data_IF_325942475386
#
_entry.id   IF_325942475386
#
_cell.length_a   1.000
_cell.length_b   1.000
_cell.length_c   1.000
_cell.angle_alpha   90.00
_cell.angle_beta   90.00
_cell.angle_gamma   90.00
#
_symmetry.space_group_name_H-M   'P 1'
#
loop_
_entity.id
_entity.type
_entity.pdbx_description
1 polymer ?
#
# COMPACT_ATOMS: atom_id res chain seq x y z
N UNK A 1 -2.26 -1.89 14.74
CA UNK A 1 -2.25 -0.88 13.30
C UNK A 1 -3.77 -0.32 12.69
N UNK A 2 -3.65 0.99 12.29
CA UNK A 2 -5.08 1.08 11.79
C UNK A 2 -4.86 -0.07 10.77
N UNK A 3 -5.88 -0.22 9.41
CA UNK A 3 -6.05 -1.30 8.12
C UNK A 3 -6.35 -0.71 7.05
N UNK A 4 -5.78 -0.58 5.99
CA UNK A 4 -6.20 -0.23 5.07
C UNK A 4 -6.22 -1.52 3.83
N UNK A 5 -7.56 -1.64 3.29
CA UNK A 5 -8.13 -3.00 2.46
C UNK A 5 -7.70 -2.86 0.62
N UNK A 6 -6.99 -3.53 0.33
CA UNK A 6 -6.39 -3.57 -1.18
C UNK A 6 -7.46 -4.13 -1.36
N UNK A 7 -8.17 -3.89 -2.90
CA UNK A 7 -8.99 -4.71 -3.36
C UNK A 7 -10.61 -4.25 -3.60
N UNK A 8 -11.11 -4.77 -4.71
CA UNK A 8 -12.63 -4.65 -5.17
C UNK A 8 -13.97 -4.20 -4.19
N UNK A 9 -14.12 -4.50 -3.20
CA UNK A 9 -14.69 -4.96 -2.05
C UNK A 9 -15.53 -3.64 -1.17
N UNK A 10 -15.74 -3.02 -1.70
CA UNK A 10 -15.98 -1.62 -0.54
C UNK A 10 -17.30 -1.88 0.32
N UNK A 11 -18.27 -2.76 -0.25
CA UNK A 11 -19.45 -2.38 1.05
C UNK A 11 -18.78 -3.92 2.32
N UNK A 12 -17.99 -4.85 2.04
CA UNK A 12 -17.51 -5.52 2.84
C UNK A 12 -16.02 -4.58 3.42
N UNK A 13 -15.52 -4.14 3.06
CA UNK A 13 -14.50 -3.20 3.63
C UNK A 13 -14.99 -2.12 4.74
N UNK A 14 -16.19 -1.57 4.49
CA UNK A 14 -16.89 -0.72 5.15
C UNK A 14 -17.57 -1.46 5.89
N UNK A 15 -18.04 -2.01 6.19
CA UNK A 15 -18.47 -3.53 7.50
C UNK A 15 -17.36 -3.86 8.40
N UNK A 16 -16.45 -4.34 7.91
CA UNK A 16 -15.05 -4.46 8.55
C UNK A 16 -14.68 -2.75 9.68
N UNK A 17 -15.09 -1.53 9.01
CA UNK A 17 -14.64 -0.65 9.56
C UNK A 17 -13.18 -0.05 9.47
N UNK A 18 -12.54 -0.59 8.31
CA UNK A 18 -11.12 -0.13 7.91
C UNK A 18 -10.96 0.95 7.80
N UNK A 19 -9.47 1.50 7.88
CA UNK A 19 -9.85 3.03 7.83
C UNK A 19 -9.40 3.57 6.42
N UNK A 20 -9.39 3.08 5.24
CA UNK A 20 -9.35 2.84 3.90
C UNK A 20 -9.34 1.97 2.70
N UNK A 21 -9.69 2.16 1.65
CA UNK A 21 -9.78 1.15 0.87
C UNK A 21 -8.43 1.70 -0.97
N UNK A 22 -7.91 0.62 -0.79
CA UNK A 22 -7.06 0.87 -2.24
C UNK A 22 -7.37 0.53 -3.32
N UNK A 23 -8.39 1.07 -4.16
CA UNK A 23 -8.36 0.66 -5.66
C UNK A 23 -7.38 -0.02 -6.43
N UNK A 24 -7.81 -0.81 -7.26
CA UNK A 24 -7.17 -1.74 -8.19
C UNK A 24 -7.21 -0.77 -9.78
N UNK A 25 -6.31 -0.60 -10.32
CA UNK A 25 -6.97 0.37 -11.40
C UNK A 25 -5.87 -0.05 -12.82
N UNK A 26 -6.12 -0.26 -13.96
CA UNK A 26 -5.21 -0.56 -14.84
C UNK A 26 -5.93 0.46 -16.11
N UNK A 27 -4.51 1.42 -16.86
CA UNK A 27 -5.67 1.92 -17.81
C UNK A 27 -5.96 1.50 -18.95
N UNK A 28 -7.18 1.76 -19.45
CA UNK A 28 -7.83 1.23 -20.31
C UNK A 28 -8.20 2.20 -21.42
N UNK A 29 -7.67 3.51 -21.29
CA UNK A 29 -7.83 4.63 -22.63
C UNK A 29 -8.74 5.69 -22.34
N UNK A 30 -9.50 5.55 -20.78
CA UNK A 30 -10.61 6.67 -20.05
C UNK A 30 -10.21 6.67 -18.74
N UNK A 31 -10.51 8.16 -18.15
CA UNK A 31 -11.03 8.14 -16.52
C UNK A 31 -12.28 7.65 -15.93
N UNK A 32 -13.43 7.19 -17.06
CA UNK A 32 -14.24 6.47 -16.48
C UNK A 32 -14.74 6.03 -15.31
N UNK A 33 -13.86 4.74 -15.53
CA UNK A 33 -13.85 3.37 -14.65
C UNK A 33 -12.88 3.57 -13.13
N UNK A 34 -12.26 4.87 -13.04
CA UNK A 34 -11.61 5.17 -11.87
C UNK A 34 -12.60 6.10 -11.50
N UNK A 35 -12.95 7.05 -11.88
CA UNK A 35 -13.80 8.30 -11.20
C UNK A 35 -15.33 7.32 -10.97
N UNK A 36 -16.03 6.45 -11.43
CA UNK A 36 -16.68 5.56 -11.24
C UNK A 36 -16.78 4.45 -9.62
N UNK A 37 -15.47 4.33 -9.87
CA UNK A 37 -14.79 3.50 -8.73
C UNK A 37 -14.65 4.22 -7.68
N UNK A 38 -13.85 5.46 -7.63
CA UNK A 38 -13.75 6.84 -6.57
C UNK A 38 -14.86 6.88 -6.20
N UNK A 39 -16.04 7.48 -6.79
CA UNK A 39 -17.50 7.96 -6.37
C UNK A 39 -17.90 7.27 -5.21
N UNK A 40 -18.05 5.35 -6.07
CA UNK A 40 -18.80 4.43 -5.24
C UNK A 40 -18.12 3.96 -3.79
N UNK A 41 -16.75 4.01 -3.70
CA UNK A 41 -15.87 3.95 -2.79
C UNK A 41 -16.22 4.69 -1.92
N UNK A 42 -16.38 6.22 -2.16
CA UNK A 42 -16.27 7.71 -1.43
C UNK A 42 -17.82 7.64 -0.94
N UNK A 43 -18.79 6.87 -1.32
CA UNK A 43 -19.87 7.09 -1.16
C UNK A 43 -20.32 6.37 -0.40
N UNK A 44 -19.66 5.20 0.08
CA UNK A 44 -19.55 4.04 0.82
C UNK A 44 -18.44 3.73 2.06
N UNK A 45 -17.31 3.92 1.75
CA UNK A 45 -16.48 4.18 2.99
C UNK A 45 -16.57 5.11 3.85
N UNK A 46 -17.54 6.59 3.09
CA UNK A 46 -17.67 7.78 3.92
C UNK A 46 -16.14 8.73 3.46
N UNK A 47 -16.38 9.76 4.18
CA UNK A 47 -15.37 11.44 3.65
C UNK A 47 -14.27 11.09 4.66
N UNK A 48 -14.30 10.38 5.33
CA UNK A 48 -13.12 10.41 6.39
C UNK A 48 -11.49 8.98 6.20
N UNK A 49 -12.57 8.06 5.36
CA UNK A 49 -11.56 7.17 4.86
C UNK A 49 -10.33 7.26 3.80
N UNK A 50 -9.10 6.94 3.93
CA UNK A 50 -8.38 7.09 3.25
C UNK A 50 -8.51 6.50 2.08
N UNK A 51 -8.58 6.93 0.08
CA UNK A 51 -8.90 6.45 -0.67
C UNK A 51 -7.72 6.20 -1.55
N UNK A 52 -7.41 5.04 -2.08
CA UNK A 52 -6.15 5.23 -3.07
C UNK A 52 -6.52 4.23 -4.09
N UNK A 53 -5.25 4.99 -5.11
CA UNK A 53 -5.34 3.60 -6.15
C UNK A 53 -3.76 3.20 -6.36
N UNK A 54 -3.84 1.65 -6.68
CA UNK A 54 -2.75 0.95 -6.80
C UNK A 54 -2.73 0.78 -8.85
N UNK A 55 -1.94 1.18 -9.22
CA UNK A 55 -1.96 1.16 -11.18
C UNK A 55 -1.38 0.54 -11.50
N UNK A 56 -0.37 -0.07 -10.68
CA UNK A 56 0.82 -1.56 -11.53
C UNK A 56 1.61 -0.63 -12.66
N UNK A 57 1.82 0.30 -12.46
CA UNK A 57 3.12 0.74 -13.17
C UNK A 57 2.49 0.68 -14.91
N UNK A 58 1.07 0.61 -14.88
CA UNK A 58 -0.04 0.73 -16.07
C UNK A 58 -0.02 2.53 -16.70
N UNK A 59 -0.19 3.09 -16.06
CA UNK A 59 -0.23 4.53 -16.09
C UNK A 59 1.12 5.22 -17.00
N UNK A 60 1.06 5.94 -17.33
CA UNK A 60 2.64 6.97 -17.75
C UNK A 60 2.25 8.65 -16.84
N UNK A 61 3.33 9.03 -17.18
CA UNK A 61 3.03 10.40 -16.56
C UNK A 61 1.80 11.61 -16.81
N UNK A 62 1.49 11.01 -18.30
CA UNK A 62 0.31 12.26 -18.70
C UNK A 62 -0.67 11.60 -18.41
N UNK A 63 -1.36 10.28 -18.68
CA UNK A 63 -2.00 9.40 -17.53
C UNK A 63 -2.08 10.10 -16.23
N UNK A 64 -1.27 10.08 -15.51
CA UNK A 64 -1.25 10.43 -13.78
C UNK A 64 -1.42 11.63 -13.80
N UNK A 65 -1.62 12.81 -14.90
CA UNK A 65 -1.69 14.06 -14.37
C UNK A 65 -2.99 14.36 -14.86
N UNK A 66 -3.92 13.53 -15.56
CA UNK A 66 -5.28 13.25 -16.60
C UNK A 66 -5.86 12.62 -14.84
N UNK A 67 -5.50 11.69 -14.64
CA UNK A 67 -6.18 11.17 -13.30
C UNK A 67 -6.53 12.21 -12.04
N UNK A 68 -5.48 12.91 -12.19
CA UNK A 68 -5.22 13.85 -10.84
C UNK A 68 -6.31 14.43 -10.88
N UNK A 69 -6.55 15.18 -12.22
CA UNK A 69 -7.43 15.70 -12.46
C UNK A 69 -8.97 15.76 -12.06
N UNK A 70 -9.15 14.55 -13.11
CA UNK A 70 -10.23 13.56 -13.06
C UNK A 70 -11.08 13.31 -11.85
N UNK A 71 -9.54 13.38 -10.72
CA UNK A 71 -10.28 12.61 -9.41
C UNK A 71 -10.47 13.26 -8.32
N UNK A 72 -9.90 14.88 -8.71
CA UNK A 72 -10.00 15.78 -7.25
C UNK A 72 -10.64 16.00 -6.81
N UNK A 73 -12.04 15.60 -6.87
CA UNK A 73 -13.20 15.81 -5.96
C UNK A 73 -13.57 14.82 -4.84
N UNK A 74 -12.76 13.47 -4.89
CA UNK A 74 -12.60 12.10 -4.25
C UNK A 74 -11.58 12.15 -3.50
N UNK A 75 -10.85 13.61 -2.79
CA UNK A 75 -9.67 13.20 -1.80
C UNK A 75 -9.23 12.09 -1.63
N UNK A 76 -8.24 11.69 -2.75
CA UNK A 76 -7.50 10.60 -3.01
C UNK A 76 -6.10 10.78 -2.33
N UNK A 77 -5.99 10.25 -1.37
CA UNK A 77 -4.79 9.85 -0.46
C UNK A 77 -3.52 9.97 -1.44
N UNK A 78 -3.08 8.59 -2.31
CA UNK A 78 -2.42 8.55 -2.85
C UNK A 78 -2.24 7.54 -4.34
N UNK A 79 -1.39 7.90 -5.31
CA UNK A 79 -1.56 7.37 -6.62
C UNK A 79 0.13 6.16 -6.15
N UNK A 80 -0.60 4.70 -6.53
CA UNK A 80 0.85 3.95 -6.12
C UNK A 80 1.03 3.08 -7.88
N UNK A 81 2.13 3.21 -7.36
CA UNK A 81 3.46 3.01 -9.15
C UNK A 81 2.71 2.70 -9.96
N UNK A 82 2.76 4.49 -10.10
CA UNK A 82 2.37 4.92 -11.32
C UNK A 82 3.12 4.87 -12.70
N UNK A 83 4.58 4.62 -12.50
CA UNK A 83 5.54 4.18 -13.37
C UNK A 83 5.96 3.31 -13.07
N UNK A 84 7.09 2.58 -14.28
CA UNK A 84 7.88 2.03 -13.61
C UNK A 84 8.95 2.07 -12.94
N UNK A 85 9.32 1.06 -12.32
CA UNK A 85 10.66 1.72 -10.80
C UNK A 85 11.53 1.95 -11.24
N UNK A 86 11.88 1.57 -12.73
CA UNK A 86 13.26 1.67 -13.32
C UNK A 86 13.31 3.43 -13.73
N UNK A 87 12.51 4.40 -13.20
CA UNK A 87 12.23 5.19 -14.21
C UNK A 87 12.14 6.59 -12.46
N UNK A 88 12.77 6.42 -11.46
CA UNK A 88 12.83 7.18 -10.44
C UNK A 88 12.70 8.79 -10.51
N UNK A 89 13.74 9.24 -11.67
CA UNK A 89 13.80 10.49 -12.01
C UNK A 89 12.41 11.20 -12.25
N UNK A 90 11.99 10.59 -13.32
CA UNK A 90 10.48 11.13 -14.18
C UNK A 90 9.92 10.85 -12.87
N UNK A 91 9.43 9.91 -11.90
CA UNK A 91 8.81 9.70 -10.65
C UNK A 91 9.21 11.47 -9.92
N UNK A 92 10.01 11.62 -9.45
CA UNK A 92 10.31 12.63 -8.66
C UNK A 92 10.11 14.15 -9.59
N UNK A 93 10.25 13.94 -10.78
CA UNK A 93 9.66 14.98 -11.39
C UNK A 93 7.97 15.07 -11.27
N UNK A 94 7.50 14.02 -11.46
CA UNK A 94 5.88 13.96 -11.74
C UNK A 94 5.40 14.28 -9.99
N UNK A 95 6.08 13.67 -9.00
CA UNK A 95 5.41 13.99 -8.08
C UNK A 95 4.86 15.35 -7.11
N UNK A 96 5.71 16.34 -7.51
CA UNK A 96 5.22 17.45 -6.87
C UNK A 96 3.48 18.07 -8.04
N UNK A 97 3.45 18.00 -9.55
CA UNK A 97 3.06 17.95 -10.44
C UNK A 97 1.36 17.52 -9.54
N UNK A 98 1.22 16.42 -9.50
CA UNK A 98 -0.05 15.49 -8.39
C UNK A 98 -0.88 16.10 -7.41
N UNK A 99 0.30 17.13 -6.48
CA UNK A 99 -0.46 17.41 -5.09
C UNK A 99 -1.66 18.33 -5.08
N UNK A 100 -2.13 17.90 -4.33
CA UNK A 100 -2.09 17.73 -2.91
C UNK A 100 -2.37 15.84 -2.78
N UNK A 101 -2.36 14.69 -4.00
CA UNK A 101 -2.38 13.49 -4.05
C UNK A 101 -0.69 12.84 -3.63
N UNK A 102 -0.78 12.01 -2.72
CA UNK A 102 0.75 11.64 -2.58
C UNK A 102 1.18 10.65 -3.43
N UNK A 103 2.43 10.50 -4.13
CA UNK A 103 2.99 9.61 -4.88
C UNK A 103 3.77 8.09 -3.89
N UNK A 104 2.97 7.07 -3.84
CA UNK A 104 3.68 5.84 -2.89
C UNK A 104 3.90 5.12 -3.96
N UNK A 105 5.16 4.16 -3.46
CA UNK A 105 5.55 3.07 -4.04
C UNK A 105 6.97 2.19 -3.97
N UNK A 106 7.58 1.45 -4.62
CA UNK A 106 8.97 0.87 -4.07
C UNK A 106 8.52 -0.34 -3.60
N UNK A 107 7.54 -1.53 -3.85
CA UNK A 107 6.78 -2.60 -3.45
C UNK A 107 8.42 -3.00 -4.69
N UNK A 108 8.09 -3.10 -5.77
CA UNK A 108 9.24 -3.52 -6.79
C UNK A 108 10.40 -2.99 -6.79
N UNK A 109 11.35 -2.42 -5.61
CA UNK A 109 12.52 -2.14 -5.09
C UNK A 109 13.33 -2.78 -4.31
N UNK A 110 14.79 -3.11 -4.23
CA UNK A 110 15.20 -3.78 -3.65
C UNK A 110 16.64 -3.26 -3.25
N UNK A 111 16.27 -3.62 -1.33
CA UNK A 111 17.68 -3.37 -0.34
C UNK A 111 17.85 -1.97 -0.18
N UNK A 112 18.60 -1.51 0.39
CA UNK A 112 18.73 -0.15 0.92
C UNK A 112 19.50 0.57 -0.22
N UNK A 113 20.02 0.33 -1.47
CA UNK A 113 20.52 0.99 -2.53
C UNK A 113 19.51 1.26 -3.43
N UNK A 114 18.93 0.78 -3.68
CA UNK A 114 17.17 1.14 -4.75
C UNK A 114 16.76 1.97 -3.56
N UNK A 115 16.37 1.84 -2.64
CA UNK A 115 15.64 3.08 -1.88
C UNK A 115 16.52 4.20 -1.85
N UNK A 116 17.81 4.03 -1.55
CA UNK A 116 18.66 5.88 -1.55
C UNK A 116 18.50 6.08 -3.17
N UNK A 117 18.74 5.54 -3.98
CA UNK A 117 18.05 6.10 -5.63
C UNK A 117 16.83 6.55 -5.36
N UNK A 118 15.93 5.94 -5.08
CA UNK A 118 14.57 7.04 -4.51
C UNK A 118 14.30 8.18 -3.81
N UNK A 119 15.04 8.15 -2.83
CA UNK A 119 15.31 9.07 -1.84
C UNK A 119 16.10 10.19 -2.03
N UNK A 120 16.90 10.05 -2.93
CA UNK A 120 18.06 11.05 -3.68
C UNK A 120 16.93 11.76 -4.89
N UNK A 121 16.84 10.99 -5.72
CA UNK A 121 15.84 11.69 -6.66
C UNK A 121 13.99 12.13 -6.17
N UNK A 122 13.71 11.83 -4.83
CA UNK A 122 12.78 12.54 -4.26
C UNK A 122 11.47 11.65 -5.15
N UNK A 123 11.10 10.41 -5.43
CA UNK A 123 10.58 9.97 -5.86
C UNK A 123 9.36 9.10 -5.59
N UNK A 124 9.11 8.87 -3.85
CA UNK A 124 7.56 8.85 -3.37
C UNK A 124 7.62 9.40 -2.22
N UNK A 125 6.38 10.05 -2.15
CA UNK A 125 6.06 10.62 -0.38
C UNK A 125 5.96 9.70 0.52
N UNK A 126 5.52 8.46 -0.48
CA UNK A 126 5.40 7.24 0.69
C UNK A 126 6.40 5.90 0.56
N UNK A 127 6.80 4.67 1.14
CA UNK A 127 7.48 4.19 0.73
C UNK A 127 7.01 2.78 1.33
N UNK A 128 7.21 1.81 0.06
CA UNK A 128 6.42 0.95 0.39
C UNK A 128 6.95 -0.72 -0.07
N UNK A 129 8.08 -0.86 0.85
CA UNK A 129 8.61 -1.94 0.37
C UNK A 129 8.15 -3.30 0.99
N UNK A 130 8.06 -4.68 0.02
CA UNK A 130 7.82 -5.34 0.30
C UNK A 130 8.90 -6.51 0.89
N UNK A 131 8.02 -6.50 2.31
CA UNK A 131 9.42 -7.58 2.75
C UNK A 131 10.01 -9.09 2.42
N UNK A 132 9.27 -9.64 1.85
CA UNK A 132 9.22 -10.31 1.38
C UNK A 132 10.41 -10.66 -0.08
N UNK A 133 10.11 -9.07 -0.61
CA UNK A 133 10.81 -9.18 -1.95
C UNK A 133 12.27 -8.06 -1.86
N UNK A 134 12.05 -7.08 -0.96
CA UNK A 134 13.19 -6.11 -0.96
C UNK A 134 14.21 -6.72 0.03
N UNK A 135 14.32 -7.83 0.26
CA UNK A 135 15.61 -8.35 1.09
C UNK A 135 15.46 -8.65 2.03
N UNK A 136 14.28 -9.20 3.02
CA UNK A 136 14.01 -9.84 4.03
C UNK A 136 13.68 -8.50 5.11
N UNK A 137 13.28 -8.71 6.23
CA UNK A 137 13.28 -7.92 7.70
C UNK A 137 14.75 -7.38 7.88
N UNK A 138 15.83 -7.75 7.65
CA UNK A 138 17.39 -7.16 8.04
C UNK A 138 17.32 -6.00 6.89
N UNK A 139 16.60 -5.90 5.35
CA UNK A 139 16.92 -4.59 4.54
C UNK A 139 15.87 -3.93 5.12
N UNK A 140 14.81 -4.62 5.30
CA UNK A 140 13.37 -3.67 5.76
C UNK A 140 13.63 -2.63 7.06
N UNK A 141 14.45 -3.08 7.86
CA UNK A 141 15.00 -2.35 8.91
C UNK A 141 15.59 -0.64 8.48
N UNK A 142 16.69 -1.40 7.83
CA UNK A 142 17.67 -0.45 7.05
C UNK A 142 17.20 0.45 6.05
N UNK A 143 16.07 -0.11 5.31
CA UNK A 143 14.97 0.97 4.82
C UNK A 143 14.45 1.90 5.66
N UNK A 144 13.74 1.41 7.12
CA UNK A 144 13.20 2.70 7.47
C UNK A 144 14.23 3.16 8.14
N UNK A 145 15.48 3.10 8.51
CA UNK A 145 16.28 3.68 9.23
C UNK A 145 17.07 5.00 7.72
N UNK A 146 16.83 4.78 7.03
CA UNK A 146 17.07 5.56 5.73
C UNK A 146 15.90 6.17 5.63
N UNK A 147 14.80 6.13 5.43
CA UNK A 147 13.41 6.27 5.36
C UNK A 147 13.42 7.60 6.28
N UNK A 148 13.86 7.75 7.94
CA UNK A 148 14.09 8.41 9.04
C UNK A 148 14.67 9.57 8.45
N UNK A 149 16.35 8.96 7.80
CA UNK A 149 16.89 9.98 7.45
C UNK A 149 16.48 11.12 6.40
N UNK A 150 15.68 10.87 5.50
CA UNK A 150 14.68 11.48 4.58
C UNK A 150 13.53 12.31 5.03
N UNK A 151 12.96 11.63 5.98
CA UNK A 151 11.52 12.08 6.60
C UNK A 151 11.10 11.50 5.57
N UNK A 152 10.79 10.52 5.11
CA UNK A 152 10.00 10.05 4.33
C UNK A 152 9.26 8.68 4.98
N UNK A 153 7.54 8.68 5.56
CA UNK A 153 7.19 7.67 5.66
C UNK A 153 6.92 6.50 5.35
N UNK A 154 7.14 4.94 6.08
CA UNK A 154 7.16 4.25 5.26
C UNK A 154 5.85 3.06 5.51
N UNK A 155 4.83 2.14 4.38
CA UNK A 155 3.66 1.96 4.10
C UNK A 155 3.88 0.19 4.07
N UNK A 156 4.56 -0.90 4.32
CA UNK A 156 5.27 -1.54 3.43
C UNK A 156 3.95 -2.52 2.74
N UNK A 157 4.32 -2.74 1.54
CA UNK A 157 3.47 -3.94 0.80
C UNK A 157 2.96 -4.75 1.34
N UNK A 158 1.72 -5.31 1.16
CA UNK A 158 0.94 -6.32 2.04
C UNK A 158 1.61 -6.15 3.76
N UNK A 159 1.87 -5.08 4.38
CA UNK A 159 2.05 -4.51 5.94
C UNK A 159 1.62 -5.14 7.05
N UNK A 160 -0.17 -6.08 6.57
CA UNK A 160 -0.86 -6.30 7.18
C UNK A 160 -0.28 -8.11 7.52
N UNK A 161 0.26 -8.51 6.86
CA UNK A 161 1.16 -9.79 6.97
C UNK A 161 1.86 -9.88 7.94
N UNK A 162 2.11 -11.02 8.63
CA UNK A 162 3.27 -11.32 9.78
C UNK A 162 4.31 -10.85 9.50
N UNK A 163 4.98 -10.72 8.36
CA UNK A 163 6.21 -10.19 7.92
C UNK A 163 6.39 -8.94 8.01
N UNK A 164 5.39 -7.84 7.52
CA UNK A 164 5.04 -6.32 7.48
C UNK A 164 4.65 -6.04 9.08
N UNK A 165 4.07 -6.60 9.55
CA UNK A 165 2.58 -6.29 10.97
C UNK A 165 3.81 -6.28 11.83
N UNK A 166 5.05 -7.05 11.69
CA UNK A 166 6.06 -7.01 12.85
C UNK A 166 7.57 -5.67 12.63
N UNK A 167 7.22 -5.43 11.26
CA UNK A 167 8.24 -4.22 10.78
C UNK A 167 7.19 -3.06 11.63
N UNK A 168 6.19 -3.05 11.30
CA UNK A 168 5.22 -1.38 11.47
C UNK A 168 5.39 -1.28 13.15
N UNK A 169 4.84 -2.59 14.01
CA UNK A 169 4.89 -2.89 15.57
C UNK A 169 6.13 -1.84 15.82
N UNK A 170 7.14 -2.22 15.43
CA UNK A 170 9.05 -2.13 15.64
C UNK A 170 9.33 -0.91 15.60
N UNK A 171 9.19 0.05 14.40
CA UNK A 171 9.76 1.02 13.86
C UNK A 171 9.04 2.40 13.65
N UNK A 172 9.43 3.41 14.23
CA UNK A 172 9.03 4.58 14.27
C UNK A 172 9.16 5.49 13.01
N UNK A 173 9.80 4.98 11.98
CA UNK A 173 9.45 5.44 10.57
C UNK A 173 8.38 4.60 9.77
N UNK A 174 7.76 3.67 10.13
CA UNK A 174 6.68 3.14 9.53
C UNK A 174 4.96 3.89 10.39
N UNK A 175 4.33 4.30 9.46
CA UNK A 175 2.87 4.78 9.94
C UNK A 175 2.55 3.43 10.68
N UNK A 176 1.39 4.12 11.34
CA UNK A 176 0.11 2.95 11.86
C UNK A 176 -0.68 2.31 11.04
N UNK A 177 -0.34 1.85 9.92
CA UNK A 177 -1.13 1.50 8.93
C UNK A 177 -0.70 0.88 8.34
N UNK A 178 -1.92 -0.89 7.87
CA UNK A 178 -1.19 -2.00 7.91
C UNK A 178 -1.90 -2.00 6.47
N UNK A 179 -1.39 -2.42 5.20
CA UNK A 179 -2.40 -2.90 4.34
C UNK A 179 -2.37 -4.14 4.41
N UNK A 180 -3.39 -5.03 3.85
CA UNK A 180 -5.02 -6.35 3.82
C UNK A 180 -5.05 -6.41 2.49
N UNK A 181 -4.49 -7.37 1.93
CA UNK A 181 -4.89 -7.99 0.22
C UNK A 181 -6.13 -8.70 0.58
N UNK A 182 -7.37 -8.39 0.29
CA UNK A 182 -8.24 -9.13 0.95
C UNK A 182 -9.18 -9.57 -0.90
N UNK A 183 -9.17 -8.86 -1.36
CA UNK A 183 -10.01 -9.29 -2.78
C UNK A 183 -11.42 -9.21 -2.10
N UNK A 184 -12.08 -10.61 -2.39
CA UNK A 184 -14.02 -9.90 -2.43
C UNK A 184 -13.86 -11.15 -1.22
N UNK A 185 -15.42 -10.76 -0.30
CA UNK A 185 -15.71 -11.60 0.95
C UNK A 185 -15.38 -13.03 1.14
N UNK A 186 -16.19 -13.63 -0.37
CA UNK A 186 -16.29 -15.25 -0.76
C UNK A 186 -15.14 -15.95 -1.66
N UNK A 187 -14.11 -14.71 -1.89
CA UNK A 187 -12.89 -15.22 -2.50
C UNK A 187 -12.36 -16.52 -1.83
N UNK A 188 -11.79 -17.26 -2.43
CA UNK A 188 -11.04 -18.94 -1.60
C UNK A 188 -9.24 -18.18 -1.24
N UNK A 189 -9.79 -17.89 0.24
CA UNK A 189 -8.26 -17.61 1.05
C UNK A 189 -6.80 -18.77 0.30
N UNK A 190 -5.60 -18.38 1.01
CA UNK A 190 -4.27 -19.23 1.17
C UNK A 190 -4.87 -19.87 2.56
N UNK A 191 -4.71 -20.87 2.76
CA UNK A 191 -4.58 -21.43 4.27
C UNK A 191 -3.02 -21.96 5.39
N UNK A 192 -2.22 -21.60 4.05
CA UNK A 192 -1.10 -22.13 4.39
C UNK A 192 -0.39 -22.19 6.21
N UNK A 193 -0.79 -20.69 5.88
CA UNK A 193 -0.21 -20.09 7.85
C UNK A 193 -1.40 -19.98 8.58
N UNK A 194 -1.29 -20.93 9.49
CA UNK A 194 -2.44 -21.03 10.70
C UNK A 194 -1.87 -20.24 11.69
N UNK A 195 -2.87 -19.28 12.11
CA UNK A 195 -2.68 -18.24 13.18
C UNK A 195 -1.79 -16.71 12.22
N UNK A 196 -2.42 -16.61 10.84
CA UNK A 196 -2.35 -15.30 9.81
C UNK A 196 -3.17 -14.67 11.21
N UNK A 197 -2.79 -13.00 10.89
CA UNK A 197 -3.04 -11.82 11.31
C UNK A 197 -4.94 -11.56 11.07
N UNK A 198 -5.98 -11.43 11.49
CA UNK A 198 -7.28 -10.88 11.23
C UNK A 198 -7.35 -9.56 11.95
N UNK A 199 -8.12 -9.24 10.76
CA UNK A 199 -9.08 -7.17 11.45
C UNK A 199 -10.19 -7.76 12.43
N UNK A 200 -9.65 -7.13 13.77
CA UNK A 200 -10.44 -7.16 15.16
C UNK A 200 -10.76 -5.72 14.86
N UNK A 201 -12.30 -5.27 15.20
CA UNK A 201 -12.77 -3.95 15.11
C UNK A 201 -11.80 -3.25 14.66
N UNK A 202 -11.83 -3.10 13.53
CA UNK A 202 -11.27 -2.61 12.29
C UNK A 202 -9.26 -2.48 12.77
N UNK A 203 -8.91 -3.06 13.43
CA UNK A 203 -7.32 -3.27 13.37
C UNK A 203 -6.70 -4.57 13.14
N UNK A 204 -5.09 -4.41 13.57
CA UNK A 204 -4.39 -5.26 13.12
C UNK A 204 -3.50 -5.34 14.44
N UNK A 205 -3.30 -6.30 15.34
CA UNK A 205 -2.56 -6.41 15.88
C UNK A 205 -1.31 -7.90 16.33
N UNK A 206 -0.37 -7.89 16.42
CA UNK A 206 0.96 -8.69 16.53
C UNK A 206 0.45 -9.67 17.58
N UNK A 207 0.61 -11.28 17.57
CA UNK A 207 0.19 -12.24 19.12
C UNK A 207 1.36 -12.30 19.64
N UNK A 208 1.68 -12.58 20.80
CA UNK A 208 3.04 -13.12 21.96
C UNK A 208 3.07 -14.31 21.31
N UNK A 209 2.76 -14.78 20.41
CA UNK A 209 3.71 -16.47 20.06
C UNK A 209 5.38 -15.93 19.61
N UNK A 210 6.08 -17.11 19.81
CA UNK A 210 7.81 -16.63 19.00
C UNK A 210 7.69 -16.47 17.59
N UNK A 211 8.65 -15.83 17.17
CA UNK A 211 9.01 -15.61 15.38
C UNK A 211 7.40 -14.84 15.06
N UNK A 212 7.43 -15.09 14.00
CA UNK A 212 6.18 -14.45 13.43
C UNK A 212 4.83 -14.94 13.90
N UNK A 213 4.67 -15.95 14.88
CA UNK A 213 3.51 -16.29 15.44
C UNK A 213 2.69 -17.14 14.59
N UNK A 214 2.56 -17.89 13.32
CA UNK A 214 1.89 -18.69 12.40
C UNK A 214 2.91 -20.01 12.21
N UNK A 215 2.35 -20.60 12.40
CA UNK A 215 2.55 -22.40 11.88
C UNK A 215 2.26 -22.64 10.09
N UNK A 216 3.13 -23.58 9.46
CA UNK A 216 2.58 -24.23 8.79
C UNK A 216 1.13 -25.15 8.48
N UNK A 217 0.35 -24.97 7.52
CA UNK A 217 -0.73 -26.06 7.62
C UNK A 217 -0.30 -27.15 7.17
N UNK A 218 -0.08 -28.17 8.43
CA UNK A 218 -0.14 -29.59 7.97
C UNK A 218 -1.00 -29.89 7.39
N UNK A 219 -1.88 -29.61 7.36
CA UNK A 219 -2.99 -30.60 6.27
C UNK A 219 -2.55 -30.19 4.65
N UNK A 220 -1.73 -29.22 3.99
CA UNK A 220 -1.24 -28.68 2.82
C UNK A 220 -0.08 -29.37 2.25
N UNK A 221 0.44 -30.50 3.07
CA UNK A 221 1.53 -31.22 3.01
C UNK A 221 1.09 -32.88 2.27
#
# INVERSE_FOLDING_TARGET
MEVYATGPDSEWYAELGVSGQKLTHRWNGTTDDAVASAKTAREIMGNDAKLMFDVYMSWDADVTLKMADALAEFDIYWFEDVLTPDDVAALGELRPKISPINLAGGEHEFGVVGFRDIAEHGAFDIWQPDITWCGGITAGLRICELAQEYGVPVVPHRGGEVWGLHLIAANDACDNLAEMVMGRRDASTDDLWIGNPSIEGSRLSINDRPGFGVQLNDGML
#
